data_IF_007789449707
#
_entry.id   IF_007789449707
#
_cell.length_a   1.000
_cell.length_b   1.000
_cell.length_c   1.000
_cell.angle_alpha   90.00
_cell.angle_beta   90.00
_cell.angle_gamma   90.00
#
_symmetry.space_group_name_H-M   'P 1'
#
loop_
_entity.id
_entity.type
_entity.pdbx_description
1 polymer ?
#
# COMPACT_ATOMS: atom_id res chain seq x y z
N UNK A 1 -8.64 16.79 -4.76
CA UNK A 1 -9.01 16.45 -3.92
C UNK A 1 -7.67 15.92 -2.94
N UNK A 2 -8.08 16.49 -1.24
CA UNK A 2 -7.28 16.67 -0.65
C UNK A 2 -7.52 15.44 0.14
N UNK A 3 -6.73 14.11 1.19
CA UNK A 3 -7.45 13.17 2.32
C UNK A 3 -5.53 13.81 3.31
N UNK A 4 -6.75 13.78 4.28
CA UNK A 4 -5.54 14.18 5.29
C UNK A 4 -5.94 12.94 6.65
N UNK A 5 -4.91 12.48 7.64
CA UNK A 5 -4.90 12.04 7.96
C UNK A 5 -3.49 12.61 9.15
N UNK A 6 -3.91 12.95 10.79
CA UNK A 6 -3.29 13.76 11.59
C UNK A 6 -1.87 14.75 10.87
N UNK A 7 -0.68 14.22 10.53
CA UNK A 7 0.49 14.96 9.89
C UNK A 7 0.26 14.80 8.32
N UNK A 8 -0.18 13.99 7.67
CA UNK A 8 0.12 13.62 6.57
C UNK A 8 -1.21 13.57 5.82
N UNK A 9 -0.64 14.21 4.70
CA UNK A 9 -1.45 14.74 3.47
C UNK A 9 -1.15 14.09 1.97
N UNK A 10 -2.29 13.31 1.82
CA UNK A 10 -2.34 12.96 0.16
C UNK A 10 -3.06 14.03 -0.57
N UNK A 11 -2.31 14.54 -1.69
CA UNK A 11 -2.62 15.51 -3.07
C UNK A 11 -3.06 14.94 -3.99
N UNK A 12 -4.70 14.76 -4.36
CA UNK A 12 -4.76 13.54 -5.48
C UNK A 12 -5.10 14.76 -6.22
N UNK A 13 -4.53 15.20 -7.93
CA UNK A 13 -4.81 16.40 -8.76
C UNK A 13 -5.57 15.15 -10.14
N UNK A 14 -6.82 15.78 -10.79
CA UNK A 14 -7.60 15.25 -11.56
C UNK A 14 -6.39 14.70 -13.16
N UNK A 15 -6.35 13.77 -13.71
CA UNK A 15 -5.46 13.14 -14.32
C UNK A 15 -6.41 12.52 -15.45
N UNK A 16 -6.21 12.48 -16.78
CA UNK A 16 -7.37 11.87 -17.69
C UNK A 16 -6.42 10.46 -17.64
N UNK A 17 -8.07 9.32 -18.27
CA UNK A 17 -7.93 7.84 -17.80
C UNK A 17 -6.62 7.81 -18.90
N UNK A 18 -6.13 8.10 -20.32
CA UNK A 18 -5.23 8.06 -21.07
C UNK A 18 -3.71 8.31 -20.30
N UNK A 19 -4.39 9.05 -19.57
CA UNK A 19 -2.48 8.75 -18.75
C UNK A 19 -1.76 7.73 -18.19
N UNK A 20 -3.06 7.11 -17.69
CA UNK A 20 -2.48 5.41 -16.95
C UNK A 20 -2.37 4.89 -18.04
N UNK A 21 -2.90 4.90 -19.27
CA UNK A 21 -3.03 3.83 -20.54
C UNK A 21 -1.51 3.14 -20.87
N UNK A 22 -1.64 1.28 -20.82
CA UNK A 22 0.04 1.19 -21.10
C UNK A 22 0.45 1.89 -22.31
N UNK A 23 2.13 1.92 -22.17
CA UNK A 23 2.90 1.37 -21.33
C UNK A 23 3.22 2.31 -19.89
N UNK A 24 2.34 3.30 -19.84
CA UNK A 24 2.94 3.90 -18.91
C UNK A 24 2.66 3.13 -17.18
N UNK A 25 4.21 3.52 -16.71
CA UNK A 25 4.51 2.87 -15.46
C UNK A 25 3.42 3.68 -14.03
N UNK A 26 3.33 3.11 -13.32
CA UNK A 26 2.64 3.33 -12.16
C UNK A 26 3.43 3.65 -10.92
N UNK A 27 2.92 4.66 -10.05
CA UNK A 27 3.10 5.31 -8.95
C UNK A 27 3.07 3.90 -8.10
N UNK A 28 4.14 3.66 -7.31
CA UNK A 28 4.40 3.18 -5.83
C UNK A 28 4.87 4.16 -4.66
N UNK A 29 3.91 4.10 -4.26
CA UNK A 29 4.10 5.23 -2.49
C UNK A 29 4.11 3.98 -1.15
N UNK A 30 5.10 4.64 -0.52
CA UNK A 30 5.88 3.28 0.65
C UNK A 30 5.37 5.00 1.40
N UNK A 31 4.71 4.09 2.41
CA UNK A 31 4.42 4.42 4.03
C UNK A 31 5.14 3.67 4.90
N UNK A 32 5.59 4.30 5.87
CA UNK A 32 6.03 3.89 7.21
C UNK A 32 4.84 3.91 8.19
N UNK A 33 5.09 2.59 8.39
CA UNK A 33 3.39 2.25 9.82
C UNK A 33 4.25 1.64 11.02
N UNK A 34 3.54 1.89 12.12
CA UNK A 34 3.90 1.50 13.66
C UNK A 34 4.12 -0.24 13.71
N UNK A 35 3.19 -0.37 12.89
CA UNK A 35 2.48 -2.51 13.32
C UNK A 35 1.91 -2.71 12.00
N UNK A 36 2.98 -3.31 10.99
CA UNK A 36 2.52 -3.46 9.73
C UNK A 36 1.15 -4.91 9.85
N UNK A 37 1.44 -5.75 10.62
CA UNK A 37 0.58 -6.82 10.86
C UNK A 37 -0.75 -6.63 11.72
N UNK A 38 -0.48 -5.63 12.49
CA UNK A 38 -1.91 -4.83 13.16
C UNK A 38 -2.89 -3.93 12.15
N UNK A 39 -2.24 -3.03 11.42
CA UNK A 39 -2.69 -2.42 10.11
C UNK A 39 -3.26 -3.41 9.50
N UNK A 40 -2.47 -4.35 8.85
CA UNK A 40 -3.12 -5.45 7.80
C UNK A 40 -4.81 -6.25 8.54
N UNK A 41 -4.33 -6.61 9.70
CA UNK A 41 -5.60 -7.43 10.39
C UNK A 41 -6.24 -6.01 10.28
N UNK A 42 -6.42 -5.31 10.97
CA UNK A 42 -7.46 -4.01 10.76
C UNK A 42 -8.09 -4.19 9.71
N UNK A 43 -7.29 -3.78 8.30
CA UNK A 43 -7.74 -3.46 7.10
C UNK A 43 -8.63 -5.10 6.47
N UNK A 44 -8.09 -5.63 7.00
CA UNK A 44 -8.82 -7.25 6.42
C UNK A 44 -10.11 -6.95 7.09
N UNK A 45 -10.06 -7.08 8.39
CA UNK A 45 -11.58 -6.76 8.97
C UNK A 45 -12.58 -5.95 8.79
N UNK A 46 -11.97 -4.58 7.93
CA UNK A 46 -13.25 -3.61 7.08
C UNK A 46 -13.07 -3.96 6.07
N UNK A 47 -12.45 -4.88 5.37
CA UNK A 47 -12.93 -5.38 3.70
C UNK A 47 -11.93 -3.88 3.11
N UNK A 48 -11.65 -3.67 3.24
CA UNK A 48 -10.35 -3.03 2.72
C UNK A 48 -9.47 -3.76 1.96
N UNK A 49 -8.60 -4.85 2.71
CA UNK A 49 -8.21 -5.74 2.29
C UNK A 49 -9.04 -6.88 1.25
N UNK A 50 -9.31 -6.93 -0.19
CA UNK A 50 -10.48 -7.83 -0.46
C UNK A 50 -9.59 -7.96 -2.05
N UNK A 51 -10.21 -9.06 -3.32
CA UNK A 51 -9.50 -9.53 -3.97
C UNK A 51 -9.33 -8.21 -5.24
N UNK A 52 -10.00 -7.24 -5.11
CA UNK A 52 -9.93 -5.71 -6.13
C UNK A 52 -8.43 -5.49 -5.47
N UNK A 53 -8.15 -4.81 -4.26
CA UNK A 53 -6.97 -4.23 -4.15
C UNK A 53 -6.23 -5.06 -3.69
N UNK A 54 -5.65 -5.92 -3.40
CA UNK A 54 -5.03 -7.45 -3.58
C UNK A 54 -4.35 -7.87 -5.20
N UNK A 55 -5.78 -7.83 -5.86
CA UNK A 55 -5.29 -8.51 -7.28
C UNK A 55 -4.50 -9.89 -7.03
N UNK A 56 -4.65 -10.59 -6.38
CA UNK A 56 -3.64 -11.88 -6.30
C UNK A 56 -2.08 -11.81 -5.78
N UNK A 57 -1.75 -10.47 -5.73
CA UNK A 57 -0.43 -10.31 -5.40
C UNK A 57 -0.18 -10.64 -4.58
N UNK A 58 1.10 -11.88 -4.64
CA UNK A 58 1.89 -12.66 -3.13
C UNK A 58 2.55 -11.49 -2.20
N UNK A 59 2.58 -10.25 -2.70
CA UNK A 59 2.61 -9.36 -2.16
C UNK A 59 1.82 -8.47 -0.70
N UNK A 60 0.28 -8.80 -1.38
CA UNK A 60 -0.96 -8.81 -0.51
C UNK A 60 -1.07 -9.10 1.01
N UNK A 61 0.03 -9.54 1.44
CA UNK A 61 -0.35 -9.88 2.84
C UNK A 61 1.11 -9.93 2.98
N UNK A 62 1.04 -9.45 4.41
CA UNK A 62 2.62 -9.12 5.46
C UNK A 62 3.62 -10.32 4.82
N UNK A 63 4.45 -9.59 4.38
CA UNK A 63 5.83 -10.92 4.36
C UNK A 63 7.56 -9.86 4.96
N UNK A 64 8.25 -11.00 5.83
CA UNK A 64 9.46 -10.04 5.72
C UNK A 64 10.55 -10.01 3.97
N UNK A 65 11.24 -9.01 3.76
CA UNK A 65 11.63 -8.81 2.82
C UNK A 65 13.27 -9.24 3.01
N UNK A 66 13.96 -9.77 2.09
CA UNK A 66 15.56 -9.41 2.40
C UNK A 66 16.24 -8.26 2.17
N UNK A 67 15.65 -6.97 2.05
CA UNK A 67 16.10 -6.04 2.93
C UNK A 67 15.16 -5.51 4.02
N UNK A 68 15.04 -6.42 5.07
CA UNK A 68 14.91 -6.22 6.48
C UNK A 68 13.74 -5.37 6.50
N UNK A 69 12.91 -5.02 5.84
CA UNK A 69 11.66 -4.89 6.10
C UNK A 69 10.57 -6.00 6.27
N UNK A 70 9.55 -5.65 7.23
CA UNK A 70 8.13 -6.06 6.98
C UNK A 70 7.09 -5.48 6.56
N UNK A 71 6.32 -5.86 5.34
CA UNK A 71 5.49 -5.42 4.35
C UNK A 71 4.64 -5.56 3.61
N UNK A 72 3.81 -5.23 3.46
CA UNK A 72 2.15 -5.95 2.59
C UNK A 72 2.08 -4.44 1.45
N UNK A 73 1.72 -4.92 0.46
CA UNK A 73 0.83 -3.90 -0.39
C UNK A 73 -0.23 -3.95 -0.59
N UNK A 74 -1.14 -3.17 -1.36
CA UNK A 74 -2.36 -3.02 -1.66
C UNK A 74 -2.04 -2.21 -3.42
N UNK A 75 -3.49 -2.44 -4.01
CA UNK A 75 -3.12 -1.17 -5.36
C UNK A 75 -4.83 -0.64 -5.11
N UNK A 76 -4.71 1.15 -5.67
CA UNK A 76 -6.20 1.23 -5.41
C UNK A 76 -6.07 1.42 -6.77
N UNK A 77 -7.45 1.99 -6.81
CA UNK A 77 -8.41 2.18 -7.92
C UNK A 77 -7.37 2.08 -9.69
N UNK A 78 -6.53 3.27 -9.25
CA UNK A 78 -6.20 4.01 -10.43
C UNK A 78 -4.87 2.77 -10.72
N UNK A 79 -4.86 1.22 -10.16
CA UNK A 79 -3.67 0.39 -10.37
C UNK A 79 -2.54 1.00 -9.66
N UNK A 80 -2.13 1.91 -8.55
CA UNK A 80 -0.72 2.27 -8.30
C UNK A 80 -1.07 1.84 -6.90
N UNK A 81 0.82 0.76 -6.51
CA UNK A 81 0.94 0.63 -5.84
C UNK A 81 1.20 1.22 -3.94
N UNK A 82 0.49 0.90 -3.10
CA UNK A 82 0.36 1.53 -1.98
C UNK A 82 0.87 0.36 -0.78
N UNK A 83 1.82 0.57 -0.55
CA UNK A 83 3.54 -0.04 -0.06
C UNK A 83 3.28 0.06 1.86
N UNK A 84 2.83 -0.72 2.72
CA UNK A 84 2.87 -0.85 3.58
C UNK A 84 3.74 -1.32 4.54
N UNK A 85 5.02 -0.51 5.26
CA UNK A 85 6.37 -1.48 5.76
C UNK A 85 6.22 -0.58 7.30
N UNK A 86 7.70 -1.20 7.85
CA UNK A 86 7.76 -1.36 9.08
C UNK A 86 9.65 -2.00 8.75
N UNK A 87 10.59 -1.39 9.71
CA UNK A 87 11.92 -2.14 9.60
C UNK A 87 11.72 -3.64 10.70
N UNK A 88 12.46 -4.43 9.84
CA UNK A 88 12.11 -5.81 10.94
C UNK A 88 12.24 -5.73 11.96
N UNK A 89 11.73 -6.05 13.43
CA UNK A 89 12.07 -6.51 14.44
C UNK A 89 13.09 -6.89 14.27
N UNK A 90 14.26 -6.93 15.43
CA UNK A 90 15.21 -7.78 15.54
C UNK A 90 14.47 -8.99 16.35
N UNK A 91 15.22 -9.89 15.79
CA UNK A 91 14.45 -11.66 17.04
C UNK A 91 15.19 -11.08 18.02
N UNK A 92 14.79 -11.09 18.95
CA UNK A 92 15.41 -11.09 20.35
C UNK A 92 16.06 -12.38 20.71
#
# INVERSE_FOLDING_TARGET
>A
MLAARDELELHLQWADASQFSYPTDRGAFRFVVDDVDALFLQWSKSGVVNPATSQGSPGSKPGNTPWGTREFQLRDPAHDTLQFYSPRKRDA
#
